data_IF_869505076840
#
_entry.id   IF_869505076840
#
_cell.length_a   1.000
_cell.length_b   1.000
_cell.length_c   1.000
_cell.angle_alpha   90.00
_cell.angle_beta   90.00
_cell.angle_gamma   90.00
#
_symmetry.space_group_name_H-M   'P 1'
#
loop_
_entity.id
_entity.type
_entity.pdbx_description
1 polymer ?
#
# COMPACT_ATOMS: atom_id res chain seq x y z
N UNK A 1 -9.78 -16.68 -4.81
CA UNK A 1 -9.00 -16.13 -6.01
C UNK A 1 -7.87 -14.84 -5.15
N UNK A 2 -6.80 -14.64 -5.40
CA UNK A 2 -5.80 -13.65 -5.02
C UNK A 2 -5.45 -12.39 -6.23
N UNK A 3 -6.40 -11.23 -6.27
CA UNK A 3 -6.02 -9.86 -7.13
C UNK A 3 -5.26 -9.41 -6.44
N UNK A 4 -3.27 -9.32 -7.03
CA UNK A 4 -2.34 -8.82 -6.94
C UNK A 4 -2.04 -7.69 -8.05
N UNK A 5 -2.46 -6.21 -7.78
CA UNK A 5 -2.57 -5.13 -8.96
C UNK A 5 -1.51 -4.20 -8.45
N UNK A 6 -0.72 -4.21 -8.82
CA UNK A 6 0.59 -3.14 -8.69
C UNK A 6 0.53 -2.22 -9.42
N UNK A 7 0.70 -0.55 -8.59
CA UNK A 7 0.73 0.47 -9.78
C UNK A 7 2.36 0.58 -9.99
N UNK A 8 2.72 0.53 -11.60
CA UNK A 8 3.91 0.60 -11.70
C UNK A 8 5.18 0.25 -11.71
N UNK A 9 4.94 -0.64 -11.90
CA UNK A 9 6.55 -2.21 -12.89
C UNK A 9 6.02 -2.65 -13.95
N UNK A 10 5.74 -2.19 -14.73
CA UNK A 10 5.66 -3.39 -16.07
C UNK A 10 6.50 -4.63 -16.34
N UNK A 11 7.55 -4.96 -15.99
CA UNK A 11 8.37 -5.79 -15.64
C UNK A 11 8.12 -6.72 -14.69
N UNK A 12 7.86 -6.65 -13.60
CA UNK A 12 7.54 -7.64 -12.43
C UNK A 12 5.90 -8.32 -13.59
N UNK A 13 5.37 -8.03 -13.59
CA UNK A 13 4.23 -8.64 -14.02
C UNK A 13 4.74 -9.92 -15.39
N UNK A 14 5.41 -9.27 -16.18
CA UNK A 14 6.01 -10.02 -17.22
C UNK A 14 6.97 -11.19 -16.42
N UNK A 15 8.10 -10.77 -15.57
CA UNK A 15 8.33 -11.62 -14.73
C UNK A 15 8.02 -13.02 -14.07
N UNK A 16 6.93 -12.81 -13.25
CA UNK A 16 5.82 -13.55 -12.90
C UNK A 16 5.15 -14.30 -14.02
N UNK A 17 4.98 -14.02 -14.90
CA UNK A 17 4.06 -14.11 -15.89
C UNK A 17 5.39 -15.49 -16.71
N UNK A 18 6.34 -15.10 -16.70
CA UNK A 18 7.99 -15.80 -17.37
C UNK A 18 8.19 -16.85 -16.48
N UNK A 19 7.78 -17.10 -15.61
CA UNK A 19 8.02 -17.90 -14.14
C UNK A 19 7.51 -18.82 -14.16
N UNK A 20 6.27 -19.11 -15.71
CA UNK A 20 5.39 -19.97 -15.88
C UNK A 20 5.45 -21.59 -15.31
N UNK A 21 6.67 -22.11 -15.58
CA UNK A 21 7.30 -22.77 -15.10
C UNK A 21 7.13 -23.53 -13.72
N UNK A 22 6.88 -23.28 -12.61
CA UNK A 22 6.48 -23.37 -11.21
C UNK A 22 5.32 -22.40 -10.00
N UNK A 23 4.85 -21.34 -11.28
CA UNK A 23 3.93 -21.22 -10.33
C UNK A 23 2.63 -22.06 -10.71
N UNK A 24 1.99 -21.57 -9.15
CA UNK A 24 0.39 -22.38 -8.64
C UNK A 24 -0.32 -21.91 -9.77
N UNK A 25 -1.01 -23.37 -10.14
CA UNK A 25 -2.61 -23.05 -10.95
C UNK A 25 -3.52 -22.33 -10.30
N UNK A 26 -3.11 -22.21 -9.01
CA UNK A 26 -4.63 -21.37 -8.15
C UNK A 26 -4.49 -19.76 -8.05
N UNK A 27 -2.56 -19.34 -8.93
CA UNK A 27 -2.91 -17.77 -9.11
C UNK A 27 -2.96 -17.02 -10.92
N UNK A 28 -3.49 -16.28 -11.03
CA UNK A 28 -3.99 -15.41 -11.94
C UNK A 28 -3.40 -14.03 -11.59
N UNK A 29 -2.56 -13.42 -12.81
CA UNK A 29 -1.98 -12.03 -13.15
C UNK A 29 -2.88 -11.51 -14.43
N UNK A 30 -3.07 -9.66 -13.36
CA UNK A 30 -4.16 -8.95 -14.40
C UNK A 30 -3.07 -8.03 -14.14
N UNK A 31 -2.62 -7.06 -15.41
CA UNK A 31 -2.35 -5.40 -15.61
C UNK A 31 -3.07 -4.81 -15.27
N UNK A 32 -3.74 -3.67 -14.72
CA UNK A 32 -4.67 -3.05 -14.61
C UNK A 32 -4.60 -1.79 -13.16
N UNK A 33 -5.26 -0.95 -13.21
CA UNK A 33 -5.25 0.30 -12.47
C UNK A 33 -6.06 -0.41 -10.70
N UNK A 34 -6.03 0.21 -10.10
CA UNK A 34 -6.69 0.19 -8.70
C UNK A 34 -8.15 1.18 -8.64
N UNK A 35 -8.35 2.07 -9.27
CA UNK A 35 -9.23 2.91 -9.75
C UNK A 35 -9.72 2.70 -10.60
N UNK A 36 -9.75 1.91 -11.88
CA UNK A 36 -10.56 0.93 -12.57
C UNK A 36 -10.19 -0.63 -12.76
N UNK A 37 -10.92 -1.18 -12.10
CA UNK A 37 -10.32 -2.72 -12.24
C UNK A 37 -10.73 -3.11 -13.39
N UNK A 38 -9.62 -4.07 -13.99
CA UNK A 38 -9.46 -4.62 -15.54
C UNK A 38 -11.21 -5.49 -15.94
N UNK A 39 -11.70 -5.24 -16.96
CA UNK A 39 -13.39 -6.21 -17.48
C UNK A 39 -12.79 -7.77 -16.81
N UNK A 40 -12.04 -8.25 -16.53
CA UNK A 40 -11.35 -10.12 -16.40
C UNK A 40 -11.86 -10.40 -15.09
N UNK A 41 -11.39 -8.81 -14.14
CA UNK A 41 -11.49 -8.93 -12.54
C UNK A 41 -13.29 -8.77 -12.32
N UNK A 42 -13.56 -7.33 -13.05
CA UNK A 42 -15.19 -6.94 -12.89
C UNK A 42 -16.02 -8.14 -13.53
N UNK A 43 -15.85 -9.15 -14.27
CA UNK A 43 -16.73 -9.92 -14.28
C UNK A 43 -17.07 -11.21 -13.91
N UNK A 44 -16.18 -11.28 -12.49
CA UNK A 44 -16.30 -11.99 -11.44
C UNK A 44 -16.59 -11.00 -10.13
N UNK A 45 -17.56 -9.90 -10.00
CA UNK A 45 -17.75 -9.12 -9.14
C UNK A 45 -18.29 -9.39 -8.58
N UNK A 46 -18.49 -9.25 -6.84
CA UNK A 46 -19.53 -9.93 -6.28
C UNK A 46 -19.18 -11.27 -5.92
N UNK A 47 -17.79 -12.01 -6.25
CA UNK A 47 -17.32 -13.29 -6.25
C UNK A 47 -16.42 -13.47 -5.45
N UNK A 48 -15.40 -12.36 -5.35
CA UNK A 48 -14.30 -12.32 -4.15
C UNK A 48 -14.66 -12.72 -2.50
N UNK A 49 -14.27 -13.42 -1.88
CA UNK A 49 -14.58 -13.40 -0.59
C UNK A 49 -13.55 -12.47 0.30
N UNK A 50 -12.38 -12.21 -0.21
CA UNK A 50 -11.33 -10.96 -0.02
C UNK A 50 -11.08 -10.89 -1.40
N UNK A 51 -10.54 -8.88 -0.34
CA UNK A 51 -9.73 -8.20 -1.54
C UNK A 51 -8.23 -7.78 -0.20
N UNK A 52 -7.18 -8.05 -1.09
CA UNK A 52 -6.09 -8.05 -0.09
C UNK A 52 -4.70 -6.76 -0.98
N UNK A 53 -4.39 -5.91 -0.11
CA UNK A 53 -3.67 -4.92 -0.18
C UNK A 53 -2.75 -4.65 0.80
N UNK A 54 -1.38 -4.68 -0.02
CA UNK A 54 0.09 -4.39 1.05
C UNK A 54 0.66 -3.13 0.58
N UNK A 55 0.76 -2.35 1.09
CA UNK A 55 2.03 -1.55 0.68
C UNK A 55 1.77 -0.99 -0.67
N UNK A 56 0.76 -0.48 -1.06
CA UNK A 56 0.29 -0.26 -2.32
C UNK A 56 -0.74 0.99 -3.02
N UNK A 57 -1.97 1.14 -2.20
CA UNK A 57 -2.52 2.24 -2.20
C UNK A 57 -2.02 3.70 -1.79
N UNK A 58 -0.86 4.14 -1.06
CA UNK A 58 0.12 4.68 -0.50
C UNK A 58 0.49 5.54 -1.77
N UNK A 59 0.40 4.85 -3.32
CA UNK A 59 0.69 5.78 -3.99
C UNK A 59 -0.99 6.57 -5.02
N UNK A 60 -1.42 6.46 -4.03
CA UNK A 60 -2.83 7.08 -5.28
C UNK A 60 -4.01 6.78 -3.82
N UNK A 61 -3.78 7.60 -2.99
CA UNK A 61 -4.30 8.00 -1.34
C UNK A 61 -5.21 9.23 -1.80
N UNK A 62 -5.10 10.00 -3.30
CA UNK A 62 -5.80 11.16 -4.36
C UNK A 62 -7.40 10.44 -4.51
N UNK A 63 -7.03 9.55 -4.87
CA UNK A 63 -8.19 8.63 -5.36
C UNK A 63 -8.88 7.26 -4.47
N UNK A 64 -8.36 7.37 -2.94
CA UNK A 64 -8.77 6.48 -2.03
C UNK A 64 -10.75 5.82 -2.52
N UNK A 65 -10.88 6.68 -2.18
CA UNK A 65 -12.59 6.02 -2.29
C UNK A 65 -12.97 5.83 -3.82
N UNK A 66 -12.19 5.72 -4.93
CA UNK A 66 -12.64 5.31 -6.19
C UNK A 66 -11.96 3.77 -5.70
N UNK A 67 -10.86 3.64 -5.47
CA UNK A 67 -10.44 2.59 -4.85
C UNK A 67 -11.20 1.46 -3.80
N UNK A 68 -11.22 1.79 -3.16
CA UNK A 68 -12.68 1.22 -2.18
C UNK A 68 -13.92 1.26 -2.96
N UNK A 69 -14.02 1.62 -3.60
CA UNK A 69 -15.63 1.50 -4.57
C UNK A 69 -15.23 0.64 -5.55
N UNK A 70 -13.98 0.01 -5.99
CA UNK A 70 -13.87 -0.61 -7.02
C UNK A 70 -13.71 -2.20 -6.23
N UNK A 71 -13.00 -2.32 -4.69
CA UNK A 71 -12.86 -3.44 -4.00
C UNK A 71 -14.18 -3.34 -3.44
N UNK A 72 -14.77 -2.45 -3.12
CA UNK A 72 -16.60 -3.21 -2.66
C UNK A 72 -16.94 -3.77 -3.46
N UNK A 73 -16.87 -2.94 -5.31
CA UNK A 73 -17.33 -4.07 -6.30
C UNK A 73 -17.07 -5.28 -6.32
N UNK A 74 -15.79 -5.69 -6.36
CA UNK A 74 -15.14 -6.46 -6.36
C UNK A 74 -15.29 -7.68 -5.41
N UNK A 75 -15.57 -7.37 -4.45
CA UNK A 75 -16.36 -8.33 -2.74
C UNK A 75 -17.83 -8.96 -3.40
N UNK A 76 -17.85 -10.15 -2.63
CA UNK A 76 -18.90 -10.84 -2.35
C UNK A 76 -19.66 -9.82 -1.05
N UNK A 77 -21.33 -10.16 -0.67
CA UNK A 77 -21.91 -9.38 0.68
C UNK A 77 -20.96 -10.22 1.38
N UNK A 78 -20.61 -9.42 2.59
CA UNK A 78 -19.98 -10.05 3.93
C UNK A 78 -18.21 -10.65 3.56
N UNK A 79 -17.89 -10.06 2.44
CA UNK A 79 -16.31 -10.19 2.00
C UNK A 79 -15.54 -9.37 2.80
N UNK A 80 -14.32 -10.02 2.98
CA UNK A 80 -13.31 -9.23 3.84
C UNK A 80 -11.95 -8.48 2.62
N UNK A 81 -12.25 -6.55 3.13
CA UNK A 81 -11.25 -6.16 2.69
C UNK A 81 -9.91 -6.32 3.70
N UNK A 82 -8.61 -6.32 3.23
CA UNK A 82 -7.57 -6.87 3.95
C UNK A 82 -6.54 -5.90 3.53
N UNK A 83 -6.25 -4.76 4.52
CA UNK A 83 -5.19 -3.67 3.65
C UNK A 83 -4.21 -3.85 5.01
N UNK A 84 -3.32 -3.74 4.73
CA UNK A 84 -1.74 -3.03 4.89
C UNK A 84 -1.25 -1.80 4.29
N UNK A 85 -1.25 -0.74 4.80
CA UNK A 85 -0.57 0.42 3.89
C UNK A 85 0.19 1.58 4.50
N UNK A 86 0.94 1.98 3.76
CA UNK A 86 1.92 3.29 4.16
C UNK A 86 1.13 4.75 4.35
N UNK A 87 1.11 5.31 5.76
CA UNK A 87 -0.19 6.57 5.69
C UNK A 87 0.66 7.56 6.39
N UNK A 88 0.51 8.31 6.12
CA UNK A 88 0.84 10.02 6.89
C UNK A 88 0.23 10.55 7.72
N UNK A 89 0.39 11.64 8.33
CA UNK A 89 -0.50 12.27 9.38
C UNK A 89 -1.54 12.83 9.20
N UNK A 90 -2.33 12.91 10.35
CA UNK A 90 -3.67 13.67 10.07
C UNK A 90 -3.50 15.18 10.24
N UNK A 91 -2.15 15.88 10.87
CA UNK A 91 -1.56 16.91 10.55
C UNK A 91 -0.71 17.31 9.66
N UNK A 92 -0.18 18.89 9.79
CA UNK A 92 0.72 19.11 9.17
C UNK A 92 1.48 18.23 8.60
N UNK A 93 2.03 17.91 7.67
CA UNK A 93 3.21 17.46 7.43
C UNK A 93 4.53 18.39 7.77
N UNK A 94 5.12 17.65 8.11
CA UNK A 94 6.49 18.82 7.90
C UNK A 94 7.24 18.93 6.53
N UNK A 95 8.22 19.87 6.50
CA UNK A 95 9.00 19.87 5.15
C UNK A 95 10.51 18.68 5.48
N UNK A 96 10.93 18.48 6.17
CA UNK A 96 11.50 17.40 6.33
C UNK A 96 11.07 16.02 5.94
N UNK A 97 10.20 15.92 6.56
CA UNK A 97 9.34 14.63 5.67
C UNK A 97 9.03 14.49 4.18
N UNK A 98 8.31 15.61 3.82
CA UNK A 98 8.15 15.99 2.37
C UNK A 98 9.55 15.71 1.64
N UNK A 99 10.85 16.61 1.97
CA UNK A 99 11.74 15.98 1.21
C UNK A 99 12.40 14.63 1.18
N UNK A 100 12.39 14.00 2.33
CA UNK A 100 13.11 12.65 2.84
C UNK A 100 12.73 11.33 1.88
N UNK A 101 11.33 11.75 2.48
CA UNK A 101 10.67 10.18 2.20
C UNK A 101 9.39 10.55 0.79
N UNK A 102 8.34 11.52 1.45
CA UNK A 102 7.80 11.79 0.15
C UNK A 102 7.99 11.99 -1.44
N UNK A 103 9.13 12.92 -1.61
CA UNK A 103 10.08 12.93 -2.78
C UNK A 103 10.89 11.76 -3.44
N UNK A 104 11.25 10.92 -2.39
CA UNK A 104 12.13 9.44 -2.82
C UNK A 104 10.71 8.79 -3.16
N UNK A 105 9.77 8.24 -2.35
CA UNK A 105 9.22 7.31 -2.87
C UNK A 105 7.21 8.30 -3.34
N UNK A 106 7.93 9.26 -4.34
CA UNK A 106 6.97 9.78 -4.96
C UNK A 106 5.40 9.69 -4.68
N UNK A 107 5.14 10.18 -3.48
CA UNK A 107 4.13 10.23 -2.68
C UNK A 107 3.95 11.98 -3.30
N UNK A 108 2.61 12.07 -4.02
CA UNK A 108 1.36 13.38 -4.23
C UNK A 108 0.99 14.05 -3.15
N UNK A 109 0.26 12.78 -2.26
CA UNK A 109 -1.11 12.59 -1.00
C UNK A 109 -0.45 11.66 -0.10
N UNK A 110 -0.95 11.52 0.98
CA UNK A 110 -0.93 10.46 2.33
C UNK A 110 -2.17 10.81 3.14
N UNK A 111 -3.13 9.91 2.87
CA UNK A 111 -3.80 10.45 4.72
C UNK A 111 -3.23 10.07 5.91
N UNK A 112 -3.65 10.48 6.40
CA UNK A 112 -3.42 10.41 8.54
C UNK A 112 -4.26 9.17 8.62
N UNK A 113 -4.17 8.38 9.46
CA UNK A 113 -5.26 7.11 9.90
C UNK A 113 -6.74 7.58 10.10
N UNK A 114 -7.03 8.68 10.84
CA UNK A 114 -8.83 8.84 10.84
C UNK A 114 -9.19 9.39 9.51
N UNK A 115 -8.49 10.01 8.70
CA UNK A 115 -9.28 10.42 7.72
C UNK A 115 -8.98 8.90 6.50
N UNK A 116 -8.47 8.32 6.72
CA UNK A 116 -8.40 7.14 6.14
C UNK A 116 -9.80 5.64 6.89
N UNK A 117 -9.69 6.14 7.88
CA UNK A 117 -10.92 5.31 8.57
C UNK A 117 -11.85 5.90 8.31
N UNK A 118 -11.98 7.47 8.09
CA UNK A 118 -13.61 7.87 7.69
C UNK A 118 -13.70 7.31 5.79
N UNK A 119 -12.99 7.24 4.94
CA UNK A 119 -13.03 6.97 4.03
C UNK A 119 -13.25 5.55 3.50
N UNK A 120 -13.22 4.64 4.85
CA UNK A 120 -13.26 2.80 4.40
C UNK A 120 -15.11 3.24 4.88
N UNK A 121 -15.53 3.87 6.16
CA UNK A 121 -16.78 3.60 6.74
C UNK A 121 -17.50 4.54 5.14
N UNK A 122 -16.98 5.34 4.75
CA UNK A 122 -17.80 6.33 3.53
C UNK A 122 -17.81 5.57 2.43
N UNK A 123 -17.58 4.46 2.14
CA UNK A 123 -17.31 3.32 1.22
C UNK A 123 -18.05 2.52 1.46
N UNK A 124 -18.86 2.45 2.84
CA UNK A 124 -19.28 1.17 2.84
C UNK A 124 -18.98 -0.38 3.22
N UNK A 125 -18.07 0.18 4.25
CA UNK A 125 -17.19 -0.74 4.91
C UNK A 125 -17.68 -0.42 5.91
N UNK A 126 -17.56 -1.87 7.09
CA UNK A 126 -17.72 -2.08 8.84
C UNK A 126 -16.09 -2.61 8.81
N UNK A 127 -15.64 -1.62 9.85
CA UNK A 127 -14.06 -2.04 10.07
C UNK A 127 -14.27 -2.92 11.52
N UNK A 128 -13.74 -4.05 10.87
CA UNK A 128 -13.74 -5.04 12.13
C UNK A 128 -12.30 -4.68 12.93
N UNK A 129 -11.17 -4.53 12.33
CA UNK A 129 -10.07 -4.43 12.62
C UNK A 129 -9.27 -2.88 12.54
N UNK A 130 -8.04 -2.73 13.25
CA UNK A 130 -7.73 -1.57 12.55
C UNK A 130 -6.71 -1.61 13.81
N UNK A 131 -5.81 -1.62 13.39
CA UNK A 131 -4.16 -2.02 13.96
C UNK A 131 -2.89 -0.36 13.84
N UNK A 132 -2.12 -0.05 14.67
CA UNK A 132 -1.19 0.80 13.99
C UNK A 132 0.12 -0.09 14.32
N UNK A 133 1.03 -0.11 13.06
CA UNK A 133 1.64 -0.57 12.80
C UNK A 133 3.27 0.27 12.82
N UNK A 134 2.71 1.64 12.69
CA UNK A 134 3.97 2.63 12.77
C UNK A 134 5.17 2.37 13.75
N UNK A 135 5.17 1.57 14.34
CA UNK A 135 6.01 0.78 15.25
C UNK A 135 7.20 -0.49 14.45
N UNK A 136 6.50 -1.18 13.37
CA UNK A 136 7.08 -1.69 12.98
C UNK A 136 7.52 -1.17 11.39
N UNK A 137 6.86 0.13 11.15
CA UNK A 137 7.45 0.77 9.88
C UNK A 137 8.61 1.44 10.50
N UNK A 138 8.72 2.20 11.33
CA UNK A 138 10.21 2.50 11.84
C UNK A 138 10.84 1.16 12.50
N UNK A 139 10.93 -0.15 12.83
CA UNK A 139 12.24 -0.99 12.81
C UNK A 139 12.47 -1.62 11.30
N UNK A 140 11.13 -1.77 10.62
CA UNK A 140 11.67 -2.18 9.23
C UNK A 140 12.60 -1.00 8.42
N UNK A 141 12.69 0.69 8.44
CA UNK A 141 13.31 1.40 8.11
C UNK A 141 14.91 1.57 8.85
N UNK A 142 14.76 1.49 10.11
CA UNK A 142 16.14 0.67 10.86
C UNK A 142 16.90 -0.17 10.09
N UNK A 143 16.46 -1.38 10.15
CA UNK A 143 16.83 -2.85 9.19
C UNK A 143 17.41 -2.50 7.97
N UNK A 144 16.57 -1.50 6.85
CA UNK A 144 16.67 -0.96 6.02
C UNK A 144 18.39 -0.43 5.74
N UNK A 145 18.19 0.46 6.48
CA UNK A 145 18.97 1.51 6.85
C UNK A 145 20.85 1.04 7.38
N UNK A 146 20.27 0.44 8.01
CA UNK A 146 21.71 -0.89 8.80
C UNK A 146 21.96 -1.98 7.33
N UNK A 147 21.12 -2.46 6.85
CA UNK A 147 21.40 -3.15 5.55
C UNK A 147 22.23 -2.04 4.55
N UNK A 148 21.35 -0.93 3.95
CA UNK A 148 21.64 -0.49 2.90
C UNK A 148 23.03 0.17 3.27
N UNK A 149 23.59 0.63 4.57
CA UNK A 149 24.91 1.20 4.59
C UNK A 149 26.09 0.03 4.84
N UNK A 150 25.68 -1.12 5.70
CA UNK A 150 26.81 -2.38 4.89
C UNK A 150 26.96 -2.33 3.63
N UNK A 151 25.98 -2.94 2.63
CA UNK A 151 26.46 -2.56 1.68
C UNK A 151 26.91 -2.05 0.55
N UNK A 152 26.85 -0.34 1.15
CA UNK A 152 27.40 1.06 0.94
C UNK A 152 25.96 0.89 -0.76
N UNK A 153 24.77 0.95 -0.52
CA UNK A 153 23.55 1.00 -1.55
C UNK A 153 23.64 2.10 -1.32
N UNK A 154 23.35 3.45 -2.82
CA UNK A 154 22.96 4.74 -2.88
C UNK A 154 21.53 4.64 -3.47
N UNK A 155 21.18 5.83 -3.35
CA UNK A 155 19.72 6.24 -4.23
C UNK A 155 19.89 6.39 -5.60
N UNK A 156 19.34 6.99 -6.34
CA UNK A 156 19.36 7.55 -7.61
C UNK A 156 20.01 8.36 -7.98
N UNK A 157 20.21 9.74 -6.83
CA UNK A 157 21.08 10.93 -6.84
C UNK A 157 22.54 10.58 -6.62
N UNK A 158 23.03 8.99 -6.32
CA UNK A 158 24.28 9.20 -5.63
C UNK A 158 24.37 8.76 -4.28
N UNK A 159 23.27 9.65 -3.29
CA UNK A 159 23.00 10.04 -2.02
C UNK A 159 23.45 8.41 -1.27
N UNK A 160 23.80 8.12 -0.09
CA UNK A 160 23.94 6.97 0.75
C UNK A 160 22.37 6.59 0.55
N UNK A 161 21.96 5.17 0.39
CA UNK A 161 20.55 5.06 0.65
C UNK A 161 20.07 4.75 2.13
N UNK A 162 21.12 4.56 3.34
CA UNK A 162 20.95 4.40 4.65
C UNK A 162 20.44 5.55 5.35
N UNK A 163 21.08 6.74 4.99
CA UNK A 163 20.51 7.95 5.46
C UNK A 163 19.21 8.24 5.17
N UNK A 164 18.59 8.11 3.95
CA UNK A 164 17.05 8.68 3.58
C UNK A 164 16.31 7.57 4.30
N UNK A 165 16.83 6.13 4.85
CA UNK A 165 15.68 5.42 5.27
C UNK A 165 15.94 5.45 6.91
N UNK A 166 16.93 5.97 7.34
CA UNK A 166 17.40 6.69 8.88
C UNK A 166 16.08 7.47 8.90
N UNK A 167 16.27 8.94 7.93
CA UNK A 167 15.29 9.56 8.31
C UNK A 167 14.46 9.13 8.14
N UNK A 168 13.63 8.25 7.19
CA UNK A 168 12.34 7.56 6.94
C UNK A 168 11.69 7.04 8.54
N UNK A 169 12.84 6.40 9.29
CA UNK A 169 12.52 5.60 10.18
C UNK A 169 12.27 6.30 11.99
N UNK A 170 13.02 7.75 11.55
CA UNK A 170 12.68 9.36 12.19
C UNK A 170 11.48 9.97 12.20
N UNK A 171 11.22 9.87 10.94
CA UNK A 171 9.54 9.77 10.93
C UNK A 171 8.65 9.61 11.28
N UNK A 172 8.86 7.86 11.10
CA UNK A 172 7.94 7.02 12.02
C UNK A 172 7.69 7.02 13.37
N UNK A 173 8.99 7.30 13.90
CA UNK A 173 9.21 7.62 15.11
C UNK A 173 8.09 8.71 15.81
N UNK A 174 8.37 10.19 15.16
CA UNK A 174 7.85 11.37 15.19
C UNK A 174 6.16 11.49 14.67
N UNK A 175 5.69 10.40 14.25
CA UNK A 175 4.35 10.20 13.78
C UNK A 175 4.20 11.33 12.53
N UNK A 176 5.06 11.34 11.57
CA UNK A 176 4.87 12.31 10.74
C UNK A 176 4.50 11.37 9.13
N UNK A 177 5.10 9.70 9.18
CA UNK A 177 4.48 8.49 9.02
C UNK A 177 4.27 7.88 9.55
N UNK A 178 3.39 6.79 8.82
CA UNK A 178 2.70 5.52 9.62
C UNK A 178 2.49 4.28 8.85
N UNK A 179 1.83 3.23 9.34
CA UNK A 179 1.54 1.85 8.17
C UNK A 179 0.36 1.56 9.09
N UNK A 180 -0.69 1.23 8.79
CA UNK A 180 -2.13 0.55 9.51
C UNK A 180 -2.06 -0.79 9.15
N UNK A 181 -2.69 -1.36 10.01
CA UNK A 181 -3.33 -3.11 9.40
C UNK A 181 -4.87 -3.07 9.39
N UNK A 182 -5.40 -3.17 8.42
CA UNK A 182 -7.45 -3.18 8.61
C UNK A 182 -7.66 -4.43 7.99
N UNK A 183 -8.64 -4.73 8.75
CA UNK A 183 -10.00 -5.90 8.09
C UNK A 183 -11.15 -5.55 8.44
N UNK A 184 -11.21 -4.96 6.84
CA UNK A 184 -13.08 -4.51 7.29
C UNK A 184 -13.89 -5.19 6.04
N UNK A 185 -15.17 -5.31 6.65
CA UNK A 185 -16.13 -6.16 5.56
C UNK A 185 -17.04 -5.75 5.25
N UNK A 186 -17.71 -5.73 3.85
CA UNK A 186 -18.53 -5.25 2.71
C UNK A 186 -19.74 -5.53 3.49
N UNK A 187 -21.15 -4.54 3.90
CA UNK A 187 -22.09 -5.21 3.92
C UNK A 187 -23.11 -5.16 3.07
#
# INVERSE_FOLDING_TARGET
MMIMATTRRYDHTKRAQAKKTKVDKRANFVVGSFTSLPKEVLNQSGTFTHVWSQVAWCHCHADIMKILGEANKALAKGGKLVVNDFLGTDGKVEDNTKEHVWKRLRFTELLGPLAWKECLENAGFVIEKYEDWSHHLQHGYEELASTANKHGFKSADGAPLGDNYKVSAECAASGQIGMNFCVARKV
#
